data_IF_591757191016
#
_entry.id   IF_591757191016
#
_cell.length_a   1.000
_cell.length_b   1.000
_cell.length_c   1.000
_cell.angle_alpha   90.00
_cell.angle_beta   90.00
_cell.angle_gamma   90.00
#
_symmetry.space_group_name_H-M   'P 1'
#
loop_
_entity.id
_entity.type
_entity.pdbx_description
1 polymer ?
#
# COMPACT_ATOMS: atom_id res chain seq x y z
N UNK A 1 14.12 -7.33 -5.05
CA UNK A 1 13.24 -5.98 -4.61
C UNK A 1 12.74 -6.19 -5.59
N UNK A 2 11.35 -5.98 -5.20
CA UNK A 2 9.93 -6.09 -6.20
C UNK A 2 9.42 -4.92 -7.51
N UNK A 3 10.86 -4.20 -7.34
CA UNK A 3 10.44 -3.26 -8.17
C UNK A 3 11.22 -3.55 -9.29
N UNK A 4 11.99 -4.51 -9.37
CA UNK A 4 12.95 -5.06 -10.64
C UNK A 4 11.56 -6.08 -11.54
N UNK A 5 10.64 -6.59 -10.92
CA UNK A 5 9.74 -7.37 -11.75
C UNK A 5 9.04 -6.64 -12.08
N UNK A 6 8.42 -5.54 -11.56
CA UNK A 6 7.54 -4.48 -12.66
C UNK A 6 8.09 -4.03 -13.58
N UNK A 7 9.24 -3.88 -13.78
CA UNK A 7 9.88 -3.14 -14.86
C UNK A 7 9.60 -4.15 -16.32
N UNK A 8 9.95 -4.98 -16.13
CA UNK A 8 10.27 -6.41 -16.89
C UNK A 8 8.54 -6.57 -17.51
N UNK A 9 7.53 -6.82 -17.16
CA UNK A 9 6.38 -6.91 -17.75
C UNK A 9 5.59 -5.65 -18.25
N UNK A 10 6.26 -4.23 -17.89
CA UNK A 10 5.83 -3.23 -18.78
C UNK A 10 5.97 -3.16 -20.28
N UNK A 11 7.58 -3.02 -20.51
CA UNK A 11 7.81 -3.63 -21.69
C UNK A 11 7.63 -4.42 -22.67
N UNK A 12 6.35 -5.22 -22.28
CA UNK A 12 6.17 -6.83 -23.67
C UNK A 12 4.69 -6.56 -23.77
N UNK A 13 3.63 -5.46 -23.47
CA UNK A 13 2.78 -5.37 -23.34
C UNK A 13 2.03 -4.80 -24.74
N UNK A 14 2.91 -4.12 -25.65
CA UNK A 14 2.89 -3.17 -26.48
C UNK A 14 3.39 -3.13 -27.82
N UNK A 15 3.26 -4.78 -28.68
CA UNK A 15 3.18 -4.98 -29.87
C UNK A 15 2.19 -6.23 -30.13
N UNK A 16 1.07 -6.18 -30.36
CA UNK A 16 0.30 -6.47 -31.55
C UNK A 16 -1.22 -6.62 -31.57
N UNK A 17 -1.27 -5.86 -31.89
CA UNK A 17 -3.12 -5.70 -32.11
C UNK A 17 -3.37 -6.30 -33.07
N UNK A 18 -4.09 -7.62 -32.79
CA UNK A 18 -4.94 -8.12 -33.79
C UNK A 18 -6.34 -8.57 -33.32
N UNK A 19 -7.23 -8.46 -34.45
CA UNK A 19 -8.73 -8.11 -33.66
C UNK A 19 -8.96 -9.78 -33.59
N UNK A 20 -9.84 -10.37 -32.63
CA UNK A 20 -10.63 -11.22 -32.52
C UNK A 20 -11.79 -10.64 -31.60
N UNK A 21 -13.11 -11.30 -32.02
CA UNK A 21 -13.68 -10.74 -31.27
C UNK A 21 -14.48 -11.80 -30.50
N UNK A 22 -14.56 -11.18 -28.68
CA UNK A 22 -14.79 -12.02 -27.68
C UNK A 22 -13.36 -12.83 -27.25
N UNK A 23 -13.03 -12.30 -26.25
CA UNK A 23 -12.10 -12.66 -25.62
C UNK A 23 -12.35 -14.03 -24.61
N UNK A 24 -12.13 -14.74 -24.32
CA UNK A 24 -12.54 -15.98 -23.64
C UNK A 24 -12.71 -15.53 -22.13
N UNK A 25 -13.65 -16.13 -21.46
CA UNK A 25 -14.07 -15.62 -19.70
C UNK A 25 -13.10 -16.11 -18.90
N UNK A 26 -11.61 -16.44 -19.62
CA UNK A 26 -10.43 -17.12 -18.89
C UNK A 26 -9.62 -15.58 -19.20
N UNK A 27 -9.61 -15.25 -20.72
CA UNK A 27 -8.74 -14.15 -20.47
C UNK A 27 -9.31 -12.46 -20.10
N UNK A 28 -10.64 -12.81 -19.66
CA UNK A 28 -10.88 -12.03 -18.69
C UNK A 28 -11.01 -11.87 -17.36
N UNK A 29 -11.11 -13.22 -16.65
CA UNK A 29 -10.83 -13.12 -15.34
C UNK A 29 -9.10 -13.06 -15.15
N UNK A 30 -8.54 -13.33 -16.05
CA UNK A 30 -6.98 -12.79 -16.21
C UNK A 30 -6.79 -11.64 -15.76
N UNK A 31 -7.11 -11.26 -16.72
CA UNK A 31 -7.04 -9.36 -16.90
C UNK A 31 -7.74 -8.44 -16.17
N UNK A 32 -8.85 -9.16 -15.09
CA UNK A 32 -9.07 -8.26 -14.09
C UNK A 32 -8.35 -8.70 -12.68
N UNK A 33 -7.58 -9.99 -12.57
CA UNK A 33 -6.32 -10.15 -11.48
C UNK A 33 -5.09 -9.30 -11.90
N UNK A 34 -4.97 -9.31 -13.24
CA UNK A 34 -3.54 -8.41 -13.46
C UNK A 34 -3.71 -7.07 -13.01
N UNK A 35 -5.01 -6.42 -13.86
CA UNK A 35 -5.61 -5.10 -13.11
C UNK A 35 -5.48 -4.70 -11.40
N UNK A 36 -6.28 -5.75 -10.58
CA UNK A 36 -6.02 -5.63 -9.23
C UNK A 36 -4.77 -5.59 -8.88
N UNK A 37 -3.77 -6.28 -9.00
CA UNK A 37 -2.24 -6.71 -8.86
C UNK A 37 -1.63 -5.64 -8.98
N UNK A 38 -1.94 -5.29 -10.27
CA UNK A 38 -1.12 -2.87 -10.01
C UNK A 38 -1.98 -2.56 -9.53
N UNK A 39 -3.11 -2.09 -9.02
CA UNK A 39 -3.09 -1.78 -7.79
C UNK A 39 -3.00 -1.98 -6.69
N UNK A 40 -2.66 -3.34 -6.40
CA UNK A 40 -2.00 -3.92 -5.23
C UNK A 40 -0.64 -2.71 -4.91
N UNK A 41 0.37 -3.31 -6.35
CA UNK A 41 1.53 -2.28 -6.35
C UNK A 41 1.76 -0.84 -5.85
N UNK A 42 0.28 -0.40 -6.55
CA UNK A 42 0.25 1.15 -6.58
C UNK A 42 -0.09 1.30 -5.17
N UNK A 43 -0.79 0.85 -4.09
CA UNK A 43 -1.35 1.03 -2.96
C UNK A 43 0.26 0.71 -1.82
N UNK A 44 0.91 -0.25 -2.13
CA UNK A 44 2.48 -0.75 -1.65
C UNK A 44 3.34 0.94 -2.12
N UNK A 45 3.60 1.35 -3.01
CA UNK A 45 4.02 2.28 -3.43
C UNK A 45 4.00 4.03 -2.92
N UNK A 46 1.91 3.81 -2.41
CA UNK A 46 1.64 4.70 -1.25
C UNK A 46 2.14 5.00 0.44
N UNK A 47 1.72 3.63 0.27
CA UNK A 47 2.48 2.90 1.63
C UNK A 47 3.82 3.62 2.18
N UNK A 48 4.84 2.97 1.66
CA UNK A 48 6.17 3.55 1.11
C UNK A 48 6.16 5.31 1.39
N UNK A 49 5.11 5.86 0.50
CA UNK A 49 5.23 7.26 0.41
C UNK A 49 5.20 7.97 2.13
N UNK A 50 3.74 7.66 2.43
CA UNK A 50 3.15 7.99 3.61
C UNK A 50 4.11 8.00 5.01
N UNK A 51 5.11 6.85 4.74
CA UNK A 51 6.19 5.97 5.67
C UNK A 51 6.72 7.04 5.62
N UNK A 52 7.34 8.03 4.36
CA UNK A 52 8.46 9.12 4.33
C UNK A 52 8.23 10.13 5.36
N UNK A 53 6.57 10.44 5.07
CA UNK A 53 5.62 11.80 5.57
C UNK A 53 5.77 11.71 7.02
N UNK A 54 5.28 10.54 7.24
CA UNK A 54 5.69 10.30 9.00
C UNK A 54 6.67 10.24 9.65
N UNK A 55 7.98 9.81 9.21
CA UNK A 55 9.40 9.88 9.29
C UNK A 55 9.28 11.39 9.49
N UNK A 56 9.40 11.86 8.84
CA UNK A 56 9.13 13.51 8.40
C UNK A 56 8.84 14.05 9.69
N UNK A 57 7.60 13.97 10.01
CA UNK A 57 6.28 14.30 10.76
C UNK A 57 7.29 14.22 11.91
N UNK A 58 7.38 13.31 12.62
CA UNK A 58 7.85 12.83 13.52
C UNK A 58 9.75 13.23 13.69
N UNK A 59 10.83 13.70 12.78
CA UNK A 59 11.73 14.63 12.57
C UNK A 59 11.31 16.10 12.71
N UNK A 60 10.42 16.65 12.62
CA UNK A 60 10.16 18.33 12.59
C UNK A 60 9.70 18.04 14.16
N UNK A 61 8.81 17.57 14.68
CA UNK A 61 8.20 17.49 15.99
C UNK A 61 9.06 17.03 16.74
N UNK A 62 10.14 16.62 16.95
CA UNK A 62 10.88 16.27 17.72
C UNK A 62 11.94 17.58 17.59
N UNK A 63 12.41 18.57 16.21
CA UNK A 63 12.86 19.70 16.54
C UNK A 63 12.22 20.90 17.06
N UNK A 64 10.64 20.33 17.27
CA UNK A 64 9.83 21.49 17.68
C UNK A 64 9.96 21.52 19.79
N UNK A 65 10.36 19.95 19.63
CA UNK A 65 10.86 19.75 21.29
C UNK A 65 11.66 19.73 21.74
N UNK A 66 12.61 20.46 21.51
CA UNK A 66 14.30 20.43 21.52
C UNK A 66 14.32 21.20 23.16
N UNK A 67 14.57 20.66 24.05
CA UNK A 67 15.08 21.12 25.38
C UNK A 67 16.06 22.57 25.17
N UNK A 68 14.98 23.21 26.27
CA UNK A 68 15.40 24.63 26.37
C UNK A 68 17.22 24.68 26.60
N UNK A 69 17.78 25.20 26.30
CA UNK A 69 19.55 25.53 27.07
C UNK A 69 19.30 25.18 28.31
N UNK A 70 19.73 23.94 28.92
CA UNK A 70 20.23 24.14 30.54
C UNK A 70 21.33 24.76 30.73
N UNK A 71 20.85 25.86 31.40
CA UNK A 71 21.88 26.99 32.50
C UNK A 71 22.86 26.80 33.12
N UNK A 72 22.04 25.69 33.44
CA UNK A 72 22.27 24.77 35.00
C UNK A 72 23.96 24.01 35.10
N UNK A 73 24.29 23.82 34.12
CA UNK A 73 25.51 23.70 33.24
C UNK A 73 26.68 24.66 34.17
N UNK A 74 27.47 24.42 34.70
CA UNK A 74 28.34 25.68 34.88
C UNK A 74 29.19 26.21 33.65
N UNK A 75 29.39 25.39 33.02
CA UNK A 75 30.15 26.31 31.37
C UNK A 75 29.17 26.88 30.72
N UNK A 76 28.03 26.49 30.83
CA UNK A 76 26.67 27.00 30.19
C UNK A 76 26.60 28.14 30.55
N UNK A 77 26.22 28.55 31.73
CA UNK A 77 26.19 29.19 32.91
C UNK A 77 27.39 30.41 32.63
N UNK A 78 28.77 30.03 32.65
CA UNK A 78 30.19 30.85 32.23
C UNK A 78 29.87 31.63 30.88
N UNK A 79 29.58 30.86 29.75
CA UNK A 79 29.46 31.19 28.57
C UNK A 79 28.48 32.34 28.65
N UNK A 80 27.16 32.06 28.70
CA UNK A 80 26.07 32.59 28.79
C UNK A 80 26.59 33.91 29.85
N UNK A 81 26.95 33.89 30.63
CA UNK A 81 27.37 35.39 31.53
C UNK A 81 28.75 35.77 30.80
N UNK A 82 29.21 35.71 29.91
CA UNK A 82 30.45 36.21 29.38
C UNK A 82 30.44 36.80 28.50
N UNK A 83 28.57 36.47 27.65
CA UNK A 83 28.54 36.95 26.22
C UNK A 83 27.44 37.66 26.09
N UNK A 84 27.11 37.95 27.61
CA UNK A 84 25.54 38.35 27.79
C UNK A 84 25.09 39.56 27.10
N UNK A 85 24.49 39.54 26.44
CA UNK A 85 23.93 40.71 25.21
C UNK A 85 22.40 40.99 25.01
N UNK A 86 21.43 42.10 25.54
CA UNK A 86 20.20 42.07 25.04
C UNK A 86 19.57 41.26 24.51
N UNK A 87 20.23 40.81 22.94
CA UNK A 87 20.04 39.79 21.87
C UNK A 87 19.93 38.43 22.58
N UNK A 88 21.44 38.43 23.21
CA UNK A 88 21.15 36.55 24.16
C UNK A 88 20.14 36.49 24.69
N UNK A 89 19.91 37.73 25.74
CA UNK A 89 18.57 37.70 26.66
C UNK A 89 17.56 37.58 25.96
N UNK A 90 16.58 37.64 24.94
CA UNK A 90 15.79 37.75 24.22
C UNK A 90 15.77 36.42 23.57
N UNK A 91 16.92 35.50 22.85
CA UNK A 91 16.90 34.28 22.76
C UNK A 91 16.91 32.98 24.02
N UNK A 92 17.36 33.29 24.99
CA UNK A 92 17.10 32.53 26.14
C UNK A 92 15.31 32.51 26.44
N UNK A 93 14.82 33.65 26.75
CA UNK A 93 13.72 34.15 26.84
C UNK A 93 12.68 33.28 26.02
N UNK A 94 13.07 33.07 24.98
CA UNK A 94 12.70 32.72 24.02
C UNK A 94 12.61 31.25 24.04
N UNK A 95 13.27 30.63 25.08
CA UNK A 95 13.64 28.96 25.18
C UNK A 95 14.26 28.90 23.62
N UNK A 96 15.37 29.80 23.67
CA UNK A 96 16.48 29.28 22.77
C UNK A 96 15.79 28.35 21.19
N UNK A 97 15.15 29.22 20.68
CA UNK A 97 14.34 29.33 19.48
C UNK A 97 14.02 30.12 19.05
N UNK A 98 14.40 30.53 17.77
CA UNK A 98 14.26 31.34 17.22
C UNK A 98 12.47 31.35 16.16
N UNK A 99 11.79 32.73 16.34
CA UNK A 99 10.52 32.65 16.36
C UNK A 99 9.97 32.03 14.51
N UNK A 100 10.73 32.66 13.52
CA UNK A 100 11.20 32.41 12.43
C UNK A 100 10.92 31.23 12.09
N UNK A 101 12.05 29.97 12.76
CA UNK A 101 12.17 28.68 12.85
C UNK A 101 11.19 28.02 13.36
N UNK A 102 10.73 28.03 14.13
CA UNK A 102 9.16 28.20 15.16
C UNK A 102 7.79 27.97 13.70
N UNK A 103 7.76 29.14 13.31
CA UNK A 103 6.80 29.29 12.01
C UNK A 103 7.02 27.92 10.78
N UNK A 104 8.26 28.18 10.26
CA UNK A 104 8.57 27.08 9.86
C UNK A 104 8.58 25.82 10.04
N UNK A 105 8.86 25.21 11.20
CA UNK A 105 8.78 23.98 11.90
C UNK A 105 7.42 23.21 12.04
N UNK A 106 6.33 24.68 11.84
CA UNK A 106 4.62 24.81 12.18
C UNK A 106 4.16 24.33 10.87
N UNK A 107 4.96 24.83 10.10
CA UNK A 107 4.29 25.07 8.26
C UNK A 107 4.35 23.45 8.49
N UNK A 108 5.83 22.68 8.47
CA UNK A 108 6.11 21.92 8.19
C UNK A 108 5.14 20.68 8.75
N UNK A 109 4.89 20.82 10.21
CA UNK A 109 4.22 19.87 10.49
C UNK A 109 2.76 19.83 10.30
N UNK A 110 2.42 20.53 9.50
CA UNK A 110 0.80 20.90 9.22
C UNK A 110 1.16 20.41 7.87
N UNK A 111 2.10 20.55 6.85
CA UNK A 111 2.11 19.61 5.59
C UNK A 111 2.21 18.46 5.57
N UNK A 112 3.19 18.13 6.53
CA UNK A 112 2.99 16.49 6.79
C UNK A 112 1.76 16.03 7.41
N UNK A 113 1.15 16.68 8.10
CA UNK A 113 -0.45 16.10 8.40
C UNK A 113 -1.38 16.25 7.36
N UNK A 114 -1.44 17.15 6.15
CA UNK A 114 -1.84 17.57 5.13
C UNK A 114 -1.97 16.32 4.03
N UNK A 115 -0.34 15.96 3.56
CA UNK A 115 0.01 14.91 2.98
C UNK A 115 -0.52 13.13 3.58
N UNK A 116 -0.22 13.41 5.01
CA UNK A 116 -0.69 12.23 5.31
C UNK A 116 -2.38 11.89 5.34
N UNK A 117 -2.88 12.73 5.53
CA UNK A 117 -4.83 13.05 5.07
C UNK A 117 -4.91 12.48 3.73
N UNK A 118 -3.91 13.13 3.14
CA UNK A 118 -4.29 12.58 1.52
C UNK A 118 -3.59 11.50 1.39
N UNK A 119 -2.88 10.59 1.86
CA UNK A 119 -2.35 9.56 1.56
C UNK A 119 -3.64 8.54 2.18
N UNK A 120 -3.79 9.04 3.09
CA UNK A 120 -5.02 7.96 3.38
C UNK A 120 -6.61 7.74 2.72
N UNK A 121 -6.92 9.36 2.30
CA UNK A 121 -7.84 9.60 1.25
C UNK A 121 -7.21 8.65 0.06
N UNK A 122 -6.43 8.92 -0.27
CA UNK A 122 -5.89 8.12 -1.70
C UNK A 122 -5.89 6.32 -1.36
N UNK A 123 -5.82 5.97 -0.51
CA UNK A 123 -5.32 4.66 -0.15
C UNK A 123 -6.61 4.15 0.40
N UNK A 124 -7.57 4.70 0.76
CA UNK A 124 -9.22 4.56 1.02
C UNK A 124 -9.93 4.44 -0.88
N UNK A 125 -9.67 5.53 -1.57
CA UNK A 125 -9.96 5.32 -3.02
C UNK A 125 -9.50 4.04 -3.64
N UNK A 126 -8.13 3.35 -3.65
CA UNK A 126 -7.27 2.41 -4.04
C UNK A 126 -8.19 0.89 -3.48
N UNK A 127 -8.47 0.77 -2.10
CA UNK A 127 -9.47 -0.01 -1.41
C UNK A 127 -10.89 0.13 -1.94
N UNK A 128 -11.22 0.87 -2.39
CA UNK A 128 -12.31 1.31 -3.08
C UNK A 128 -13.01 0.51 -4.55
N UNK A 129 -11.58 0.57 -5.21
CA UNK A 129 -11.05 0.50 -6.41
C UNK A 129 -11.02 -1.56 -6.95
N UNK A 130 -9.99 -1.65 -5.67
CA UNK A 130 -9.94 -3.29 -5.51
C UNK A 130 -11.25 -3.80 -5.46
N UNK A 131 -11.90 -3.43 -4.59
CA UNK A 131 -13.43 -4.57 -4.04
C UNK A 131 -14.49 -4.04 -5.26
N UNK A 132 -14.24 -3.06 -6.09
CA UNK A 132 -14.77 -3.60 -7.23
C UNK A 132 -13.97 -4.61 -8.71
N UNK A 133 -13.17 -4.85 -8.23
CA UNK A 133 -12.59 -5.83 -9.49
C UNK A 133 -12.41 -7.05 -8.45
N UNK A 134 -12.66 -7.02 -7.26
CA UNK A 134 -13.08 -8.83 -6.59
C UNK A 134 -14.42 -8.64 -6.88
N UNK A 135 -15.31 -7.75 -7.24
CA UNK A 135 -16.73 -8.10 -7.35
C UNK A 135 -16.40 -8.46 -8.86
N UNK A 136 -16.20 -8.03 -9.89
CA UNK A 136 -15.96 -8.28 -11.21
C UNK A 136 -15.23 -9.66 -11.36
N UNK A 137 -14.45 -10.22 -10.78
CA UNK A 137 -13.67 -11.66 -10.51
C UNK A 137 -14.31 -12.52 -10.42
N UNK A 138 -15.31 -12.05 -9.33
CA UNK A 138 -16.34 -12.91 -8.43
C UNK A 138 -17.49 -13.34 -9.48
N UNK A 139 -17.89 -12.27 -10.59
CA UNK A 139 -19.24 -12.28 -11.29
C UNK A 139 -18.49 -13.20 -12.50
N UNK A 140 -17.57 -12.97 -12.81
CA UNK A 140 -16.60 -13.75 -13.94
C UNK A 140 -16.55 -15.14 -13.74
N UNK A 141 -16.13 -15.19 -12.94
CA UNK A 141 -15.40 -16.85 -12.41
C UNK A 141 -17.27 -17.53 -12.02
N UNK A 142 -17.96 -17.14 -11.34
CA UNK A 142 -19.43 -17.64 -11.51
C UNK A 142 -20.02 -17.90 -12.82
N UNK A 143 -20.13 -16.85 -13.76
CA UNK A 143 -20.22 -17.41 -14.85
C UNK A 143 -19.53 -18.46 -15.84
N UNK A 144 -18.02 -18.51 -15.41
CA UNK A 144 -17.44 -19.32 -15.95
C UNK A 144 -18.01 -21.06 -15.21
N UNK A 145 -18.03 -21.12 -13.90
CA UNK A 145 -18.74 -22.12 -13.27
C UNK A 145 -20.22 -22.63 -13.83
N UNK A 146 -20.98 -22.05 -13.78
CA UNK A 146 -22.53 -22.20 -14.57
C UNK A 146 -22.09 -22.38 -15.94
N UNK A 147 -21.49 -22.10 -16.98
CA UNK A 147 -21.15 -23.12 -18.05
C UNK A 147 -20.39 -23.59 -18.24
N UNK A 148 -19.27 -24.09 -17.34
CA UNK A 148 -19.04 -25.68 -17.09
C UNK A 148 -20.00 -26.73 -16.76
N UNK A 149 -20.53 -26.31 -15.65
CA UNK A 149 -21.62 -26.84 -15.40
C UNK A 149 -22.88 -27.52 -16.93
N UNK A 150 -22.98 -26.92 -17.72
CA UNK A 150 -24.43 -27.18 -18.69
C UNK A 150 -23.42 -27.63 -19.58
N UNK A 151 -22.44 -27.67 -19.90
CA UNK A 151 -21.42 -28.63 -21.05
C UNK A 151 -21.44 -29.94 -20.41
N UNK A 152 -21.73 -30.25 -19.28
CA UNK A 152 -21.83 -31.39 -18.88
C UNK A 152 -23.08 -32.75 -18.94
N UNK A 153 -24.31 -31.62 -19.39
CA UNK A 153 -25.54 -32.18 -19.10
C UNK A 153 -26.00 -32.41 -20.69
N UNK A 154 -25.54 -32.27 -21.77
CA UNK A 154 -25.77 -32.89 -23.30
C UNK A 154 -24.65 -34.16 -23.60
N UNK A 155 -25.53 -34.98 -23.20
CA UNK A 155 -25.37 -36.78 -23.90
C UNK A 155 -26.20 -37.71 -24.48
N UNK A 156 -26.35 -37.44 -25.70
CA UNK A 156 -26.71 -38.39 -26.21
C UNK A 156 -25.90 -39.44 -26.59
N UNK A 157 -25.73 -40.67 -26.27
CA UNK A 157 -24.77 -41.52 -26.28
C UNK A 157 -24.47 -42.04 -28.01
N UNK A 158 -23.65 -41.79 -28.22
CA UNK A 158 -22.91 -43.13 -29.11
C UNK A 158 -21.68 -43.15 -29.71
N UNK A 159 -20.75 -44.73 -29.31
CA UNK A 159 -19.34 -44.65 -29.18
C UNK A 159 -18.13 -44.26 -30.56
N UNK A 160 -16.95 -43.37 -30.29
CA UNK A 160 -16.40 -44.56 -30.85
C UNK A 160 -14.39 -44.13 -30.49
N UNK A 161 -13.78 -44.58 -29.88
CA UNK A 161 -12.13 -44.67 -29.78
C UNK A 161 -11.97 -44.46 -30.92
N UNK A 162 -11.15 -42.90 -30.87
CA UNK A 162 -9.99 -42.62 -31.67
C UNK A 162 -9.17 -41.60 -30.55
N UNK A 163 -8.51 -42.26 -29.93
CA UNK A 163 -7.16 -41.26 -28.59
C UNK A 163 -5.97 -40.80 -29.67
N UNK A 164 -6.30 -39.56 -30.04
CA UNK A 164 -5.07 -38.56 -30.01
C UNK A 164 -4.85 -37.76 -28.96
N UNK A 165 -3.74 -38.31 -28.36
CA UNK A 165 -3.36 -36.96 -26.86
C UNK A 165 -2.36 -36.23 -27.85
N UNK A 166 -2.70 -35.17 -28.21
CA UNK A 166 -2.26 -33.73 -28.32
C UNK A 166 -1.92 -33.19 -27.28
N UNK A 167 -0.48 -32.92 -26.94
CA UNK A 167 0.54 -32.41 -25.73
C UNK A 167 0.58 -31.20 -26.18
N UNK A 168 -0.55 -30.39 -25.94
CA UNK A 168 -0.62 -28.72 -25.45
C UNK A 168 -2.36 -28.12 -25.72
N UNK A 169 -3.06 -29.06 -25.28
CA UNK A 169 -4.46 -28.79 -24.62
C UNK A 169 -4.64 -28.46 -23.42
N UNK A 170 -4.33 -27.52 -22.20
CA UNK A 170 -4.80 -27.31 -20.87
C UNK A 170 -6.34 -27.43 -20.98
N UNK A 171 -6.07 -28.44 -20.19
CA UNK A 171 -7.59 -28.90 -19.88
C UNK A 171 -8.80 -27.76 -19.36
N UNK A 172 -9.85 -27.91 -19.85
CA UNK A 172 -11.06 -26.92 -18.83
C UNK A 172 -10.87 -26.43 -17.61
N UNK A 173 -10.38 -27.70 -17.11
CA UNK A 173 -11.25 -27.69 -15.81
C UNK A 173 -9.89 -27.30 -14.64
N UNK A 174 -8.72 -27.45 -15.28
CA UNK A 174 -7.63 -26.50 -15.23
C UNK A 174 -7.87 -25.32 -14.60
N UNK A 175 -8.24 -24.91 -16.27
CA UNK A 175 -8.87 -23.19 -16.65
C UNK A 175 -9.40 -22.45 -15.42
N UNK A 176 -10.66 -22.95 -15.17
CA UNK A 176 -11.74 -22.88 -14.17
C UNK A 176 -11.11 -22.89 -12.42
N UNK A 177 -10.16 -23.87 -12.07
CA UNK A 177 -9.44 -24.36 -11.07
C UNK A 177 -8.39 -22.51 -10.80
N UNK A 178 -7.74 -22.45 -12.46
CA UNK A 178 -7.02 -21.21 -11.96
C UNK A 178 -7.83 -20.09 -11.84
N UNK A 179 -8.84 -19.67 -12.30
CA UNK A 179 -9.88 -18.03 -12.10
C UNK A 179 -10.44 -18.36 -10.92
N UNK A 180 -11.10 -19.96 -10.05
CA UNK A 180 -11.25 -19.71 -8.78
C UNK A 180 -10.15 -19.33 -7.49
N UNK A 181 -9.11 -19.42 -7.75
CA UNK A 181 -7.72 -19.45 -7.32
C UNK A 181 -7.56 -18.03 -7.49
N UNK A 182 -7.84 -17.54 -8.39
CA UNK A 182 -7.71 -16.08 -8.83
C UNK A 182 -8.57 -15.22 -7.89
N UNK A 183 -9.43 -15.38 -7.74
CA UNK A 183 -10.54 -14.80 -7.02
C UNK A 183 -10.28 -14.84 -5.55
N UNK A 184 -10.19 -16.06 -5.30
CA UNK A 184 -9.80 -16.63 -3.42
C UNK A 184 -8.69 -15.46 -3.19
N UNK A 185 -7.62 -15.39 -4.00
CA UNK A 185 -6.54 -14.49 -3.75
C UNK A 185 -6.32 -12.88 -3.87
N UNK A 186 -7.21 -12.38 -4.55
CA UNK A 186 -7.78 -10.68 -4.72
C UNK A 186 -9.26 -10.92 -3.21
N UNK A 187 -9.47 -11.69 -2.28
CA UNK A 187 -10.22 -11.75 -1.60
C UNK A 187 -9.32 -11.85 -0.81
N UNK A 188 -8.34 -12.50 -0.12
CA UNK A 188 -7.46 -12.81 0.80
C UNK A 188 -6.49 -11.17 0.82
N UNK A 189 -5.93 -10.75 -0.62
CA UNK A 189 -4.89 -9.62 -0.71
C UNK A 189 -6.10 -8.66 -0.05
N UNK A 190 -7.11 -8.38 -0.78
CA UNK A 190 -8.24 -6.88 -0.03
C UNK A 190 -8.21 -6.91 1.15
N UNK A 191 -9.20 -8.15 1.40
CA UNK A 191 -9.07 -8.06 3.13
C UNK A 191 -7.52 -7.80 3.68
N UNK A 192 -6.17 -8.30 3.67
CA UNK A 192 -5.12 -8.16 4.52
C UNK A 192 -4.66 -6.12 3.91
N UNK A 193 -5.09 -5.90 2.90
CA UNK A 193 -4.85 -4.11 2.80
C UNK A 193 -5.87 -3.10 3.55
N UNK A 194 -6.64 -4.44 3.78
CA UNK A 194 -7.66 -3.10 4.39
C UNK A 194 -7.68 -2.85 5.44
N UNK A 195 -7.18 -4.32 6.57
CA UNK A 195 -6.30 -4.53 7.95
C UNK A 195 -5.61 -2.93 8.01
N UNK A 196 -4.22 -3.42 7.23
CA UNK A 196 -3.53 -2.45 7.22
C UNK A 196 -3.87 -0.96 6.50
N UNK A 197 -4.78 -0.73 5.92
CA UNK A 197 -5.26 1.07 5.78
C UNK A 197 -5.88 1.05 7.49
N UNK A 198 -6.51 0.42 7.74
CA UNK A 198 -7.71 0.92 8.92
C UNK A 198 -6.08 0.99 10.36
N UNK A 199 -5.00 0.57 10.15
CA UNK A 199 -4.01 0.52 11.07
C UNK A 199 -3.68 1.88 10.51
N UNK A 200 -2.87 2.55 9.46
CA UNK A 200 -2.44 3.53 9.15
C UNK A 200 -3.27 4.53 9.47
N UNK A 201 -4.97 4.37 9.17
CA UNK A 201 -6.03 5.46 9.57
C UNK A 201 -5.90 6.01 11.04
N UNK A 202 -5.94 4.92 11.61
CA UNK A 202 -5.66 5.06 13.30
C UNK A 202 -4.60 5.77 13.57
N UNK A 203 -3.30 5.30 12.90
CA UNK A 203 -2.07 6.14 13.35
C UNK A 203 -2.40 7.63 13.18
N UNK A 204 -2.55 8.03 11.73
CA UNK A 204 -2.94 9.34 10.86
C UNK A 204 -3.51 10.00 12.61
N UNK A 205 -4.38 9.75 12.65
CA UNK A 205 -6.08 10.33 13.28
C UNK A 205 -5.44 10.12 14.25
N UNK A 206 -4.26 9.65 15.24
CA UNK A 206 -3.43 9.77 16.69
C UNK A 206 -2.77 10.70 16.61
N UNK A 207 -2.09 11.05 15.39
CA UNK A 207 -0.70 12.20 15.16
C UNK A 207 -2.00 13.36 15.81
N UNK A 208 -1.05 13.74 17.13
CA UNK A 208 -1.26 15.25 17.36
C UNK A 208 -0.01 16.38 18.04
N UNK A 209 0.59 17.22 17.91
CA UNK A 209 1.64 17.88 17.91
C UNK A 209 1.87 18.65 19.46
N UNK A 210 0.68 18.14 20.63
CA UNK A 210 0.55 18.52 21.48
C UNK A 210 0.94 17.39 22.67
N UNK A 211 0.33 16.07 21.91
CA UNK A 211 0.12 15.09 22.91
C UNK A 211 0.54 13.67 22.58
N UNK A 212 1.33 13.52 21.10
CA UNK A 212 1.86 12.21 20.69
C UNK A 212 3.06 12.20 21.75
N UNK A 213 3.93 11.59 22.07
CA UNK A 213 5.22 11.58 22.81
C UNK A 213 6.03 10.55 21.22
N UNK A 214 7.24 11.05 22.28
CA UNK A 214 8.28 10.52 21.16
C UNK A 214 8.23 9.16 21.31
N UNK A 215 8.11 8.48 22.14
CA UNK A 215 7.94 6.60 22.31
C UNK A 215 6.75 6.28 21.03
N UNK A 216 5.49 7.10 21.66
CA UNK A 216 4.10 6.83 20.48
C UNK A 216 4.21 6.80 19.27
N UNK A 217 5.11 7.93 18.81
CA UNK A 217 5.56 8.26 17.03
C UNK A 217 7.02 7.67 16.73
N UNK A 218 7.44 6.51 17.45
CA UNK A 218 8.33 5.65 17.15
C UNK A 218 7.53 4.34 16.86
N UNK A 219 6.73 3.87 18.09
CA UNK A 219 5.53 2.66 17.96
C UNK A 219 4.84 2.63 16.30
N UNK A 220 4.29 4.11 16.34
CA UNK A 220 3.76 4.38 15.15
C UNK A 220 4.65 4.12 13.59
N UNK A 221 5.96 4.39 13.73
CA UNK A 221 6.58 4.44 12.35
C UNK A 221 6.72 2.91 12.23
N UNK A 222 7.19 2.34 13.57
CA UNK A 222 7.65 0.86 13.80
C UNK A 222 6.30 0.03 13.15
N UNK A 223 4.67 0.63 13.75
CA UNK A 223 3.62 -0.84 13.17
C UNK A 223 3.58 -0.45 11.52
N UNK A 224 3.71 0.95 10.95
CA UNK A 224 3.53 1.36 9.58
C UNK A 224 4.68 0.65 8.54
N UNK A 225 6.02 0.51 9.28
CA UNK A 225 7.07 0.03 8.58
C UNK A 225 6.92 -1.72 8.56
N UNK A 226 6.19 -2.38 10.08
CA UNK A 226 6.62 -3.56 9.96
C UNK A 226 5.35 -4.21 9.50
N UNK A 227 4.40 -3.71 8.93
CA UNK A 227 2.87 -4.00 8.05
C UNK A 227 2.47 -5.08 9.01
N UNK A 228 2.11 -5.32 10.29
CA UNK A 228 1.70 -6.70 10.78
C UNK A 228 0.58 -7.02 10.66
N UNK A 229 -0.65 -6.11 9.38
CA UNK A 229 -1.74 -6.77 8.94
C UNK A 229 -1.59 -7.57 7.74
N UNK A 230 -0.28 -7.78 6.89
CA UNK A 230 0.00 -8.49 5.56
C UNK A 230 0.92 -9.34 6.40
N UNK A 231 0.11 -10.42 5.52
CA UNK A 231 1.03 -11.70 5.30
C UNK A 231 1.78 -11.48 3.85
N UNK A 232 3.18 -11.38 4.12
CA UNK A 232 4.42 -12.04 3.17
C UNK A 232 4.28 -12.88 2.37
N UNK A 233 3.92 -14.36 2.65
CA UNK A 233 3.90 -15.39 2.08
C UNK A 233 2.01 -15.53 1.39
N UNK A 234 1.18 -15.26 1.80
CA UNK A 234 -0.16 -14.55 1.09
C UNK A 234 0.04 -13.74 -0.44
N UNK A 235 0.92 -12.71 0.01
CA UNK A 235 1.49 -11.80 -1.04
C UNK A 235 2.30 -12.19 -2.19
N UNK A 236 3.55 -13.22 -1.84
CA UNK A 236 4.31 -13.64 -2.64
C UNK A 236 3.34 -14.66 -3.24
N UNK A 237 2.71 -15.80 -3.16
CA UNK A 237 1.75 -16.68 -3.39
C UNK A 237 1.04 -15.35 -4.49
N UNK A 238 0.06 -14.91 -4.14
CA UNK A 238 -0.65 -13.87 -5.45
C UNK A 238 0.62 -13.63 -6.61
N UNK A 239 1.78 -13.13 -5.91
CA UNK A 239 2.47 -12.19 -6.78
C UNK A 239 2.59 -13.75 -8.30
N UNK A 240 2.78 -15.11 -7.58
CA UNK A 240 2.93 -16.43 -8.45
C UNK A 240 1.93 -16.16 -9.80
N UNK A 241 0.70 -15.87 -9.33
CA UNK A 241 -0.29 -15.86 -10.74
C UNK A 241 0.09 -14.84 -11.75
N UNK A 242 0.80 -13.75 -11.34
CA UNK A 242 1.67 -12.85 -12.07
C UNK A 242 2.21 -13.69 -13.19
N UNK A 243 2.36 -13.38 -14.35
CA UNK A 243 3.17 -14.11 -15.37
C UNK A 243 4.52 -13.62 -15.22
#
# INVERSE_FOLDING_TARGET
CFRCILTGALVMANEAATTSPEASVEDKAHRIFLDFMTKVAQYDELVDAGKKVLLKFHQELEHFRRPKLLIESGAISEIVKSNYSDRMRSYLEAGCTHHDENIQNMNQLHSCQEKLNDHINKAKLLLEELQFLEKDAYSTTLTACLSSLRDTDDCPGDDNLTNNYSEDEQQPGDLLDRAVSCASVMVLVHNMLKWDYMMQEKIVKALCIKTSSSSELEGYCQMWDLRPCIDDNAMQLAWQFVP
#
